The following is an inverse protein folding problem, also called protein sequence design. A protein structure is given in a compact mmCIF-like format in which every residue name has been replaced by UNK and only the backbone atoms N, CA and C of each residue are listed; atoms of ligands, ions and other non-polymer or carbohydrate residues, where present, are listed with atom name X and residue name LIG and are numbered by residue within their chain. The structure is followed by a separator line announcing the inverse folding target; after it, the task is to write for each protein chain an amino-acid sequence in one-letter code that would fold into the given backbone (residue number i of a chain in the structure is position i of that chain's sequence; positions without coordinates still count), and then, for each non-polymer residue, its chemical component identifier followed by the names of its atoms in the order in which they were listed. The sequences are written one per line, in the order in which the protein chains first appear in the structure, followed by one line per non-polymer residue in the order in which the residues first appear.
data_IF_719538118555
#
_entry.id   IF_719538118555
#
_cell.length_a   1.000
_cell.length_b   1.000
_cell.length_c   1.000
_cell.angle_alpha   90.00
_cell.angle_beta   90.00
_cell.angle_gamma   90.00
#
_symmetry.space_group_name_H-M   'P 1'
#
loop_
_entity.id
_entity.type
_entity.pdbx_description
1 polymer ?
#
# COMPACT_ATOMS: atom_id res chain seq x y z
N UNK A 1 -5.30 -23.32 -4.60
CA UNK A 1 -6.09 -23.19 -3.71
C UNK A 1 -7.27 -24.42 -4.24
N UNK A 2 -7.46 -25.57 -3.23
CA UNK A 2 -8.23 -26.63 -3.37
C UNK A 2 -9.75 -26.57 -3.93
N UNK A 3 -10.33 -25.66 -3.02
CA UNK A 3 -11.64 -25.36 -2.56
C UNK A 3 -12.70 -24.52 -4.07
N UNK A 4 -11.59 -23.98 -4.86
CA UNK A 4 -12.34 -22.98 -5.61
C UNK A 4 -11.85 -23.83 -7.38
N UNK A 5 -12.01 -23.55 -8.21
CA UNK A 5 -11.94 -23.87 -9.34
C UNK A 5 -10.87 -22.84 -9.87
N UNK A 6 -9.88 -23.45 -10.75
CA UNK A 6 -9.29 -22.42 -11.25
C UNK A 6 -9.80 -21.78 -12.07
N UNK A 7 -11.12 -22.03 -13.22
CA UNK A 7 -10.96 -20.63 -14.00
C UNK A 7 -11.78 -19.93 -13.36
N UNK A 8 -12.68 -19.98 -12.43
CA UNK A 8 -13.50 -19.03 -11.71
C UNK A 8 -12.48 -18.41 -11.03
N UNK A 9 -11.54 -18.75 -10.59
CA UNK A 9 -10.36 -18.05 -9.47
C UNK A 9 -9.69 -16.95 -10.27
N UNK A 10 -9.43 -17.70 -12.11
CA UNK A 10 -8.84 -16.91 -12.50
C UNK A 10 -9.89 -15.38 -13.15
N UNK A 11 -10.94 -16.02 -13.86
CA UNK A 11 -12.04 -14.86 -14.04
C UNK A 11 -12.00 -14.00 -12.68
N UNK A 12 -12.04 -14.35 -11.88
CA UNK A 12 -12.77 -13.10 -11.20
C UNK A 12 -11.34 -12.16 -10.31
N UNK A 13 -10.27 -12.55 -10.35
CA UNK A 13 -8.92 -11.89 -10.29
C UNK A 13 -8.61 -10.76 -11.48
N UNK A 14 -8.98 -11.71 -12.70
CA UNK A 14 -8.93 -10.86 -13.73
C UNK A 14 -9.93 -9.78 -13.88
N UNK A 15 -10.77 -9.99 -13.59
CA UNK A 15 -12.04 -9.26 -13.52
C UNK A 15 -11.53 -7.85 -12.52
N UNK A 16 -11.19 -8.35 -11.27
CA UNK A 16 -11.43 -7.24 -10.27
C UNK A 16 -10.34 -6.54 -10.95
N UNK A 17 -9.11 -6.82 -11.26
CA UNK A 17 -7.70 -6.56 -11.55
C UNK A 17 -8.46 -4.85 -12.53
N UNK A 18 -9.23 -5.00 -13.58
CA UNK A 18 -9.70 -4.50 -14.29
C UNK A 18 -10.74 -3.37 -14.36
N UNK A 19 -11.67 -3.98 -13.15
CA UNK A 19 -12.88 -3.20 -12.68
C UNK A 19 -12.92 -2.50 -11.54
N UNK A 20 -12.07 -3.50 -10.53
CA UNK A 20 -12.42 -3.18 -8.94
C UNK A 20 -13.65 -3.56 -8.59
N UNK A 21 -14.07 -4.73 -9.16
CA UNK A 21 -15.81 -5.98 -9.01
C UNK A 21 -14.95 -6.91 -8.54
N UNK A 22 -16.30 -7.49 -8.00
CA UNK A 22 -16.15 -8.81 -8.21
C UNK A 22 -17.08 -9.47 -8.56
N UNK A 23 -16.20 -10.21 -9.95
CA UNK A 23 -17.28 -10.64 -11.38
C UNK A 23 -17.67 -12.01 -11.05
N UNK A 24 -18.62 -12.63 -11.29
CA UNK A 24 -19.58 -13.95 -11.11
C UNK A 24 -20.00 -14.07 -9.80
N UNK A 25 -20.69 -13.39 -9.19
CA UNK A 25 -21.56 -13.18 -8.06
C UNK A 25 -21.96 -14.46 -7.90
N UNK A 26 -22.79 -15.22 -8.88
CA UNK A 26 -23.73 -16.25 -8.05
C UNK A 26 -22.83 -17.65 -7.85
N UNK A 27 -21.97 -17.79 -8.77
CA UNK A 27 -21.12 -18.87 -8.81
C UNK A 27 -20.45 -18.33 -7.20
N UNK A 28 -19.57 -17.07 -6.76
CA UNK A 28 -19.46 -16.88 -5.19
C UNK A 28 -20.51 -17.05 -3.88
N UNK A 29 -21.37 -16.73 -4.32
CA UNK A 29 -22.48 -17.15 -4.04
C UNK A 29 -22.89 -18.64 -3.50
N UNK A 30 -22.75 -19.44 -4.32
CA UNK A 30 -22.58 -20.74 -4.46
C UNK A 30 -21.68 -21.59 -3.35
N UNK A 31 -20.40 -20.36 -4.00
CA UNK A 31 -19.20 -20.87 -3.46
C UNK A 31 -19.30 -20.95 -1.82
N UNK A 32 -20.15 -19.03 -1.64
CA UNK A 32 -19.66 -19.11 0.28
C UNK A 32 -20.29 -19.85 1.16
N UNK A 33 -21.32 -20.92 0.19
CA UNK A 33 -22.22 -21.78 0.92
C UNK A 33 -21.42 -23.17 1.37
N UNK A 34 -20.46 -23.64 0.67
CA UNK A 34 -19.86 -24.50 0.58
C UNK A 34 -18.20 -24.36 1.56
N UNK A 35 -17.67 -23.24 1.70
CA UNK A 35 -16.39 -23.30 1.89
C UNK A 35 -16.09 -22.08 3.41
N UNK A 36 -15.62 -22.87 4.52
CA UNK A 36 -15.35 -22.30 5.71
C UNK A 36 -15.02 -20.92 5.93
N UNK A 37 -15.06 -19.94 6.45
CA UNK A 37 -14.55 -18.85 7.17
C UNK A 37 -13.25 -18.82 6.80
N UNK A 38 -12.29 -19.67 6.78
CA UNK A 38 -10.86 -19.48 7.00
C UNK A 38 -10.14 -19.51 5.49
N UNK A 39 -10.80 -20.51 4.72
CA UNK A 39 -11.40 -20.39 3.31
C UNK A 39 -11.66 -19.47 2.74
N UNK A 40 -12.73 -18.73 2.66
CA UNK A 40 -12.97 -17.68 2.31
C UNK A 40 -11.61 -16.22 2.97
N UNK A 41 -11.49 -16.39 3.92
CA UNK A 41 -10.48 -15.56 4.58
C UNK A 41 -8.97 -15.86 3.13
N UNK A 42 -8.67 -17.10 3.04
CA UNK A 42 -7.41 -17.64 1.82
C UNK A 42 -7.78 -17.21 0.35
N UNK A 43 -9.01 -17.37 0.46
CA UNK A 43 -9.71 -16.31 -0.94
C UNK A 43 -9.32 -14.85 -0.89
N UNK A 44 -10.09 -14.27 0.13
CA UNK A 44 -9.50 -12.74 0.22
C UNK A 44 -8.43 -12.49 0.02
N UNK A 45 -7.20 -13.05 1.13
CA UNK A 45 -5.89 -12.83 0.50
C UNK A 45 -5.09 -13.11 -0.68
N UNK A 46 -5.79 -14.30 -1.57
CA UNK A 46 -5.29 -14.10 -2.94
C UNK A 46 -5.66 -13.12 -3.62
N UNK A 47 -7.32 -12.52 -3.47
CA UNK A 47 -7.24 -11.64 -4.28
C UNK A 47 -6.59 -10.37 -4.18
N UNK A 48 -6.79 -9.88 -2.34
CA UNK A 48 -5.84 -8.74 -2.63
C UNK A 48 -4.27 -8.81 -2.61
N UNK A 49 -3.31 -10.20 -3.10
CA UNK A 49 -2.24 -10.11 -3.14
C UNK A 49 -2.13 -10.19 -4.74
N UNK A 50 -3.39 -10.28 -5.61
CA UNK A 50 -3.10 -10.62 -6.90
C UNK A 50 -3.94 -10.18 -8.46
N UNK A 51 -4.69 -9.27 -7.34
CA UNK A 51 -6.26 -8.55 -7.80
C UNK A 51 -5.87 -7.08 -8.54
N UNK A 52 -4.61 -6.66 -7.91
CA UNK A 52 -3.47 -5.54 -8.48
C UNK A 52 -5.27 -4.11 -8.25
N UNK A 53 -5.63 -4.04 -6.87
CA UNK A 53 -7.00 -3.37 -6.79
C UNK A 53 -7.09 -3.21 -5.71
N UNK A 54 -7.33 -1.99 -4.72
CA UNK A 54 -7.04 -1.24 -3.35
C UNK A 54 -8.26 -2.32 -2.82
N UNK A 55 -8.00 -2.89 -1.99
CA UNK A 55 -9.00 -3.45 -1.08
C UNK A 55 -10.24 -2.74 -0.36
N UNK A 56 -10.58 -1.32 -0.30
CA UNK A 56 -11.79 -0.70 -0.17
C UNK A 56 -12.65 -0.77 -1.18
N UNK A 57 -12.29 -0.81 -2.44
CA UNK A 57 -13.15 -0.50 -3.73
C UNK A 57 -14.04 -2.12 -3.98
N UNK A 58 -13.71 -3.47 -3.23
CA UNK A 58 -14.41 -4.38 -3.35
C UNK A 58 -14.49 -5.52 -1.65
N UNK A 59 -13.66 -4.86 -1.03
CA UNK A 59 -13.81 -5.37 0.44
C UNK A 59 -15.77 -5.59 0.94
N UNK A 60 -15.89 -4.57 0.68
CA UNK A 60 -17.59 -4.72 1.14
C UNK A 60 -18.56 -5.53 0.31
N UNK A 61 -18.52 -5.45 -1.12
CA UNK A 61 -18.45 -6.73 -1.52
C UNK A 61 -18.10 -7.72 -1.72
N UNK A 62 -17.51 -8.20 -1.20
CA UNK A 62 -16.90 -9.01 -0.96
C UNK A 62 -17.25 -9.82 0.52
N UNK A 63 -17.70 -8.82 1.64
CA UNK A 63 -17.93 -9.18 3.09
C UNK A 63 -19.63 -9.58 2.59
N UNK A 64 -20.36 -9.07 1.71
CA UNK A 64 -21.36 -9.30 1.28
C UNK A 64 -21.73 -10.57 1.01
N UNK A 65 -20.90 -11.19 0.29
CA UNK A 65 -20.81 -12.38 -0.38
C UNK A 65 -20.67 -13.82 0.31
N UNK A 66 -19.56 -13.62 1.44
CA UNK A 66 -18.67 -14.27 2.46
C UNK A 66 -18.90 -13.84 3.83
N UNK A 67 -20.30 -13.32 4.25
CA UNK A 67 -20.32 -12.65 6.15
C UNK A 67 -19.95 -13.48 6.79
N UNK A 68 -19.43 -14.76 6.37
CA UNK A 68 -18.70 -15.81 7.76
C UNK A 68 -17.22 -15.37 8.23
N UNK A 69 -16.46 -14.57 6.74
CA UNK A 69 -15.11 -14.07 7.20
C UNK A 69 -14.97 -12.70 7.95
N UNK A 70 -16.50 -11.94 7.68
CA UNK A 70 -15.44 -10.64 8.18
C UNK A 70 -14.83 -10.39 9.67
N UNK A 71 -15.10 -10.71 10.60
CA UNK A 71 -14.60 -10.92 11.45
C UNK A 71 -13.11 -11.75 11.47
N UNK A 72 -12.81 -12.32 10.70
CA UNK A 72 -11.09 -13.45 10.26
C UNK A 72 -10.74 -12.16 9.41
N UNK A 73 -11.24 -11.36 8.57
CA UNK A 73 -10.43 -10.57 7.78
C UNK A 73 -9.27 -9.93 8.59
N UNK A 74 -8.32 -9.89 7.26
CA UNK A 74 -7.02 -9.35 7.59
C UNK A 74 -7.19 -7.55 7.73
N UNK A 75 -7.31 -6.45 8.74
CA UNK A 75 -7.05 -5.19 8.57
C UNK A 75 -6.54 -4.73 7.47
N UNK A 76 -7.56 -4.24 6.68
CA UNK A 76 -6.88 -3.69 4.89
C UNK A 76 -5.95 -2.79 5.15
N UNK A 77 -5.02 -3.75 4.20
CA UNK A 77 -3.53 -2.86 4.09
C UNK A 77 -3.28 -1.78 3.49
N UNK A 78 -3.41 -0.80 4.62
CA UNK A 78 -2.99 0.38 5.37
C UNK A 78 -2.51 1.69 4.27
N UNK A 79 -2.54 1.07 2.66
CA UNK A 79 -2.86 2.23 1.47
C UNK A 79 -3.51 3.26 1.92
N UNK A 80 -5.18 2.81 1.67
CA UNK A 80 -6.53 3.84 1.39
C UNK A 80 -6.66 3.92 2.82
N UNK A 81 -6.29 3.67 4.25
CA UNK A 81 -6.66 3.79 5.16
C UNK A 81 -5.59 5.50 5.49
N UNK A 82 -4.22 5.15 4.96
CA UNK A 82 -4.03 6.47 5.17
C UNK A 82 -4.09 7.52 4.25
N UNK A 83 -4.96 7.23 2.77
CA UNK A 83 -5.52 8.43 2.33
C UNK A 83 -6.47 9.51 2.90
N UNK A 84 -7.39 8.81 3.95
CA UNK A 84 -8.03 9.80 5.06
C UNK A 84 -6.69 9.78 6.44
N UNK A 85 -6.56 9.18 7.12
CA UNK A 85 -6.16 9.22 8.41
C UNK A 85 -4.89 10.26 8.61
N UNK A 86 -4.00 10.27 7.59
CA UNK A 86 -2.83 11.42 7.76
C UNK A 86 -3.72 12.41 7.44
N UNK A 87 -4.45 12.90 6.65
CA UNK A 87 -4.77 14.21 5.97
C UNK A 87 -5.67 14.73 7.29
N UNK A 88 -6.35 13.35 8.26
CA UNK A 88 -7.30 14.14 9.58
C UNK A 88 -6.22 14.45 10.66
N UNK A 89 -5.09 13.36 10.95
CA UNK A 89 -4.05 14.20 11.74
C UNK A 89 -3.66 15.15 11.19
N UNK A 90 -3.07 15.86 9.93
CA UNK A 90 -2.29 16.52 9.90
C UNK A 90 -3.19 18.15 9.79
N UNK A 91 -4.97 17.74 9.47
CA UNK A 91 -5.68 18.64 9.62
C UNK A 91 -6.22 19.38 11.32
N UNK A 92 -5.57 18.00 11.77
CA UNK A 92 -5.66 18.74 13.44
C UNK A 92 -4.99 19.62 14.15
N UNK A 93 -3.91 19.73 13.14
CA UNK A 93 -3.08 21.40 13.39
C UNK A 93 -1.56 20.81 14.38
N UNK A 94 -1.80 19.71 15.15
CA UNK A 94 -1.19 19.21 16.16
C UNK A 94 0.53 18.60 15.08
N UNK A 95 2.04 19.20 15.47
CA UNK A 95 2.54 18.63 14.87
C UNK A 95 3.39 17.13 15.35
N UNK A 96 3.17 16.88 16.90
CA UNK A 96 3.32 16.08 17.63
C UNK A 96 2.14 14.66 17.30
N UNK A 97 0.94 14.71 17.08
CA UNK A 97 -0.12 14.16 16.91
C UNK A 97 0.52 13.45 15.18
N UNK A 98 0.80 14.47 14.31
CA UNK A 98 1.70 13.91 13.13
C UNK A 98 3.03 12.77 13.37
N UNK A 99 3.71 13.02 14.54
CA UNK A 99 4.81 12.52 14.51
C UNK A 99 4.28 10.78 15.17
N UNK A 100 3.80 11.26 16.66
CA UNK A 100 3.00 9.98 16.74
C UNK A 100 2.58 9.00 15.84
N UNK A 101 1.58 9.49 14.49
CA UNK A 101 1.11 8.93 13.67
C UNK A 101 2.22 8.24 12.71
N UNK A 102 3.33 9.01 12.18
CA UNK A 102 4.18 8.45 11.75
C UNK A 102 5.29 7.46 12.30
N UNK A 103 5.38 7.62 13.81
CA UNK A 103 5.95 6.85 14.93
C UNK A 103 5.37 5.08 14.49
N UNK A 104 4.08 5.36 15.02
CA UNK A 104 3.32 4.33 14.70
C UNK A 104 3.01 3.14 13.40
N UNK A 105 3.00 3.65 12.17
CA UNK A 105 3.75 3.45 10.92
C UNK A 105 4.52 2.67 10.97
N UNK A 106 5.53 2.76 11.65
CA UNK A 106 6.53 2.00 11.43
C UNK A 106 7.75 2.46 10.40
N UNK A 107 7.26 3.59 9.72
CA UNK A 107 7.65 4.00 8.22
C UNK A 107 9.51 3.85 8.05
N UNK A 108 9.91 4.82 9.50
CA UNK A 108 11.12 4.89 9.91
C UNK A 108 11.96 3.67 9.86
N UNK A 109 11.20 2.62 10.37
CA UNK A 109 12.40 1.83 11.03
C UNK A 109 12.19 0.48 10.33
N UNK A 110 11.00 -0.08 9.46
CA UNK A 110 10.46 -0.98 8.82
C UNK A 110 11.58 -0.63 7.43
N UNK A 111 11.28 0.28 6.44
CA UNK A 111 11.80 0.54 5.50
C UNK A 111 13.73 0.52 5.51
N UNK A 112 13.80 -0.76 4.72
CA UNK A 112 15.32 -1.03 4.90
C UNK A 112 15.51 -1.65 3.42
N UNK A 113 17.02 -1.27 2.99
CA UNK A 113 17.08 -1.33 1.60
C UNK A 113 18.58 -2.26 1.78
N UNK A 114 18.66 -3.14 0.98
CA UNK A 114 19.33 -4.33 0.76
C UNK A 114 20.39 -3.63 0.02
N UNK A 115 21.68 -3.33 -0.07
CA UNK A 115 22.36 -2.61 -1.33
C UNK A 115 22.84 -3.51 -2.67
N UNK A 116 22.12 -5.02 -2.46
CA UNK A 116 22.45 -5.64 -3.61
C UNK A 116 21.34 -5.23 -4.30
N UNK A 117 20.25 -5.74 -3.86
CA UNK A 117 19.16 -5.56 -4.43
C UNK A 117 18.65 -4.17 -5.03
N UNK A 118 19.24 -3.16 -4.28
CA UNK A 118 18.41 -1.78 -4.33
C UNK A 118 19.63 -1.56 -5.49
N UNK A 119 20.92 -2.17 -5.93
CA UNK A 119 21.60 -1.44 -7.22
C UNK A 119 21.19 -2.07 -8.28
N UNK A 120 20.60 -3.38 -8.16
CA UNK A 120 19.99 -4.20 -9.48
C UNK A 120 18.57 -3.52 -9.66
N UNK A 121 18.04 -3.74 -8.53
CA UNK A 121 16.52 -2.07 -9.23
C UNK A 121 16.83 -0.99 -9.69
N UNK A 122 18.19 -0.52 -9.49
CA UNK A 122 18.29 0.87 -10.36
C UNK A 122 18.80 0.85 -11.38
N UNK A 123 19.47 -0.28 -11.35
CA UNK A 123 20.12 -0.79 -12.65
C UNK A 123 18.69 -1.22 -13.54
N UNK A 124 17.99 -1.83 -13.47
CA UNK A 124 17.20 -1.86 -13.98
C UNK A 124 15.91 -0.98 -14.82
N UNK A 125 16.52 0.36 -13.71
CA UNK A 125 15.73 1.79 -14.03
C UNK A 125 16.46 2.35 -15.18
N UNK A 126 18.30 1.89 -15.46
CA UNK A 126 18.86 2.92 -16.13
C UNK A 126 19.52 3.97 -15.41
N UNK A 127 19.65 3.88 -13.65
CA UNK A 127 20.51 4.00 -13.38
C UNK A 127 21.61 3.76 -13.93
N UNK A 128 22.82 4.45 -13.51
CA UNK A 128 24.24 3.84 -13.88
C UNK A 128 25.16 4.09 -12.79
N UNK A 129 25.33 5.82 -12.47
CA UNK A 129 26.60 6.66 -11.63
C UNK A 129 25.25 6.67 -10.22
N UNK A 130 24.29 7.20 -10.55
CA UNK A 130 23.69 8.04 -9.26
C UNK A 130 22.08 7.38 -9.32
N UNK A 131 21.72 7.33 -8.86
CA UNK A 131 20.28 7.58 -8.19
C UNK A 131 19.58 8.71 -8.50
N UNK A 132 19.17 9.56 -9.91
CA UNK A 132 18.75 10.63 -10.14
C UNK A 132 16.87 11.23 -10.07
N UNK A 133 16.22 10.32 -9.71
CA UNK A 133 15.21 9.99 -8.80
C UNK A 133 14.69 9.01 -7.85
N UNK A 134 13.91 9.00 -6.88
CA UNK A 134 13.05 7.58 -6.23
C UNK A 134 12.03 7.29 -7.43
N UNK A 135 11.76 5.92 -7.48
CA UNK A 135 11.24 5.46 -8.36
C UNK A 135 9.86 4.69 -7.76
N UNK A 136 9.56 5.26 -6.08
CA UNK A 136 8.15 5.01 -5.70
C UNK A 136 7.89 5.87 -4.85
N UNK A 137 6.71 5.73 -3.98
CA UNK A 137 6.34 6.64 -3.27
C UNK A 137 6.59 6.11 -1.56
N UNK A 138 7.15 6.70 -0.76
CA UNK A 138 6.84 6.64 0.59
C UNK A 138 5.85 6.68 1.43
N UNK A 139 5.17 5.79 1.57
CA UNK A 139 3.53 5.29 2.18
C UNK A 139 3.74 5.44 3.67
N UNK A 140 2.98 6.41 4.68
CA UNK A 140 1.79 7.12 4.23
C UNK A 140 2.40 8.70 3.64
N UNK A 141 3.45 9.12 4.15
CA UNK A 141 3.83 10.72 3.75
C UNK A 141 3.57 11.18 2.20
N UNK A 142 3.61 10.17 1.10
CA UNK A 142 3.46 10.46 -0.03
C UNK A 142 1.50 9.36 -0.87
N UNK A 143 1.16 9.73 0.31
CA UNK A 143 -0.21 8.92 -0.11
C UNK A 143 -0.91 10.57 -0.88
N UNK A 144 -1.70 10.03 -2.09
CA UNK A 144 -2.52 10.90 -2.39
C UNK A 144 -4.05 10.56 -1.67
N UNK A 145 -4.56 11.67 -1.72
CA UNK A 145 -6.26 11.59 -1.16
C UNK A 145 -7.07 11.98 -2.14
N UNK A 146 -8.36 11.75 -1.92
CA UNK A 146 -9.55 12.16 -3.24
C UNK A 146 -9.55 13.39 -3.81
N UNK A 147 -8.78 14.37 -3.12
CA UNK A 147 -8.64 15.31 -4.19
C UNK A 147 -7.07 15.45 -5.23
N UNK A 148 -6.60 14.66 -4.84
CA UNK A 148 -5.19 14.79 -5.38
C UNK A 148 -3.84 15.34 -5.27
N UNK A 149 -4.27 15.58 -3.50
CA UNK A 149 -3.30 16.15 -2.68
C UNK A 149 -2.55 15.35 -2.20
N UNK A 150 -1.06 15.67 -1.95
CA UNK A 150 0.21 15.00 -0.94
C UNK A 150 -0.07 15.47 0.37
N UNK A 151 0.30 14.65 1.38
CA UNK A 151 0.28 15.27 2.67
C UNK A 151 0.89 16.29 2.92
N UNK A 152 2.21 16.84 2.25
CA UNK A 152 3.10 17.71 2.38
C UNK A 152 2.54 18.95 1.90
N UNK A 153 2.45 18.65 0.53
CA UNK A 153 1.40 19.86 -0.14
C UNK A 153 -0.22 20.19 0.60
N UNK A 154 -0.87 19.04 0.98
CA UNK A 154 -2.14 19.94 2.05
C UNK A 154 -1.65 20.35 3.15
N UNK A 155 -0.68 20.09 3.81
CA UNK A 155 -0.45 20.67 5.20
C UNK A 155 0.26 22.55 4.87
N UNK A 156 0.95 22.69 3.31
CA UNK A 156 1.18 24.00 3.16
C UNK A 156 0.60 24.52 2.78
N UNK A 157 -0.62 24.25 2.00
CA UNK A 157 -1.90 24.80 1.68
C UNK A 157 -2.92 25.28 2.98
N UNK A 158 -2.55 24.63 4.00
CA UNK A 158 -3.38 24.86 5.13
C UNK A 158 -2.49 25.65 6.56
N UNK A 159 -1.44 25.82 5.96
CA UNK A 159 -0.32 26.81 6.15
C UNK A 159 0.35 26.04 7.82
N UNK A 160 0.36 25.05 7.86
CA UNK A 160 1.14 24.05 8.75
C UNK A 160 2.25 23.94 8.13
N UNK A 161 3.28 25.09 8.88
CA UNK A 161 4.68 25.13 7.75
C UNK A 161 5.19 24.01 8.76
N UNK A 162 5.56 23.87 9.89
CA UNK A 162 6.15 22.35 10.67
C UNK A 162 5.67 21.44 10.47
N UNK A 163 4.42 21.20 10.54
CA UNK A 163 4.14 19.71 9.87
C UNK A 163 4.55 19.35 8.35
N UNK A 164 4.55 20.20 7.31
CA UNK A 164 4.76 20.39 6.51
C UNK A 164 6.69 20.07 5.93
N UNK A 165 7.52 20.65 6.68
CA UNK A 165 8.26 20.55 7.08
C UNK A 165 9.07 18.77 7.88
N UNK A 166 8.31 18.70 8.72
CA UNK A 166 8.44 17.29 9.21
C UNK A 166 8.20 16.09 8.39
N UNK A 167 7.22 15.76 7.77
CA UNK A 167 6.35 15.58 6.80
C UNK A 167 7.75 15.16 5.31
N UNK A 168 8.17 16.52 4.65
CA UNK A 168 9.26 16.55 3.98
C UNK A 168 10.41 16.09 4.81
N UNK A 169 11.13 15.96 5.82
CA UNK A 169 12.16 15.88 6.06
C UNK A 169 12.12 13.99 6.21
N UNK A 170 10.69 13.09 6.44
CA UNK A 170 10.77 11.94 6.72
C UNK A 170 11.29 11.13 5.46
N UNK A 171 10.94 12.22 3.89
CA UNK A 171 10.70 11.87 2.73
C UNK A 171 12.03 11.83 2.36
N UNK A 172 12.75 12.95 2.74
CA UNK A 172 14.22 13.15 2.38
C UNK A 172 15.29 12.12 2.79
N UNK A 173 14.90 11.92 4.33
CA UNK A 173 15.72 11.03 5.07
C UNK A 173 15.62 9.16 3.90
N UNK A 174 14.49 8.66 4.18
CA UNK A 174 14.28 7.54 3.39
C UNK A 174 14.75 7.65 2.06
N UNK A 175 14.06 8.53 1.14
CA UNK A 175 15.07 9.11 0.00
C UNK A 175 16.42 8.69 0.19
N UNK A 176 17.49 9.53 1.22
CA UNK A 176 19.04 9.43 1.29
C UNK A 176 19.00 7.92 1.48
N UNK A 177 18.39 7.02 2.49
CA UNK A 177 18.67 5.88 2.78
C UNK A 177 18.79 4.65 1.49
N UNK A 178 18.15 5.22 0.69
CA UNK A 178 17.71 4.26 -0.68
C UNK A 178 18.74 4.46 -1.35
N UNK A 179 19.20 6.20 -1.66
CA UNK A 179 20.46 6.23 -2.52
C UNK A 179 21.74 6.31 -1.82
N UNK A 180 21.98 5.72 -0.48
CA UNK A 180 23.11 5.38 0.38
C UNK A 180 23.18 3.98 -0.52
N UNK A 181 22.14 3.00 -0.19
CA UNK A 181 22.53 1.53 -0.22
C UNK A 181 22.48 1.08 -1.94
N UNK A 182 22.27 2.16 -2.95
CA UNK A 182 22.55 2.30 -4.15
C UNK A 182 23.83 2.44 -4.46
N UNK A 183 24.24 3.12 -3.68
CA UNK A 183 25.91 3.83 -4.20
C UNK A 183 26.15 2.40 -3.43
N UNK A 184 26.27 1.74 -2.13
CA UNK A 184 26.89 1.00 -1.55
C UNK A 184 26.84 -0.52 -2.86
N UNK A 185 26.19 -0.68 -2.98
CA UNK A 185 25.17 -1.87 -4.12
C UNK A 185 26.51 -1.82 -5.27
N UNK A 186 26.36 -0.83 -6.06
CA UNK A 186 27.27 -0.01 -6.63
C UNK A 186 28.41 -0.44 -6.61
N UNK A 187 29.21 -0.04 -4.98
CA UNK A 187 30.86 -0.15 -4.78
C UNK A 187 31.05 -1.73 -4.71
N UNK A 188 30.30 -2.41 -4.25
CA UNK A 188 30.49 -4.19 -3.97
C UNK A 188 30.83 -4.60 -5.05
N UNK A 189 30.26 -4.43 -6.41
CA UNK A 189 30.24 -4.94 -7.65
C UNK A 189 31.50 -4.06 -8.55
N UNK A 190 31.57 -3.28 -8.37
CA UNK A 190 33.02 -2.65 -9.03
C UNK A 190 34.54 -3.07 -8.17
#
# INVERSE_FOLDING_TARGET
MEFIESELLGDVTLWLSKSGELYREDELKALSKTITADQAVELYTYLRDNGERWESEWRESFISLFPQSESKLPEIAEADRWQTEVFEVIAAGELQGVKDFIQETGILENIKFDPADTYQEGQSMGFTDKVDYIPFDFFPVQVENEDGDYPVSYAREKGLTEIADYLQSVIDELSQRYRNAYEAGRKSKG
#
